data_IF_001033951780
#
_entry.id   IF_001033951780
#
_cell.length_a   1.000
_cell.length_b   1.000
_cell.length_c   1.000
_cell.angle_alpha   90.00
_cell.angle_beta   90.00
_cell.angle_gamma   90.00
#
_symmetry.space_group_name_H-M   'P 1'
#
loop_
_entity.id
_entity.type
_entity.pdbx_description
1 polymer ?
#
# COMPACT_ATOMS: atom_id res chain seq x y z
N UNK A 1 -25.10 -10.38 -5.85
CA UNK A 1 -23.76 -11.51 -5.42
C UNK A 1 -24.00 -11.73 -4.17
N UNK A 2 -23.72 -12.99 -4.21
CA UNK A 2 -23.74 -13.98 -2.71
C UNK A 2 -23.17 -13.90 -2.11
N UNK A 3 -22.91 -13.92 -0.41
CA UNK A 3 -22.05 -14.02 0.10
C UNK A 3 -20.79 -15.12 0.12
N UNK A 4 -21.27 -16.72 -0.46
CA UNK A 4 -20.19 -17.47 -1.29
C UNK A 4 -19.82 -17.09 -1.99
N UNK A 5 -20.17 -16.54 -2.67
CA UNK A 5 -19.60 -16.15 -4.22
C UNK A 5 -18.23 -14.94 -3.96
N UNK A 6 -18.76 -14.13 -2.58
CA UNK A 6 -17.60 -13.03 -2.42
C UNK A 6 -16.19 -13.59 -2.40
N UNK A 7 -16.46 -14.80 -1.14
CA UNK A 7 -15.69 -15.25 -0.53
C UNK A 7 -14.77 -16.00 -1.56
N UNK A 8 -15.58 -16.60 -2.36
CA UNK A 8 -15.00 -17.55 -3.38
C UNK A 8 -14.02 -16.58 -4.44
N UNK A 9 -14.57 -15.81 -4.60
CA UNK A 9 -13.54 -14.32 -5.82
C UNK A 9 -12.71 -13.95 -4.98
N UNK A 10 -12.61 -13.70 -3.77
CA UNK A 10 -11.67 -13.09 -2.80
C UNK A 10 -10.20 -14.16 -2.71
N UNK A 11 -11.40 -15.27 -2.57
CA UNK A 11 -9.62 -16.21 -2.73
C UNK A 11 -9.20 -17.00 -3.85
N UNK A 12 -9.44 -16.38 -4.89
CA UNK A 12 -8.74 -16.47 -6.10
C UNK A 12 -7.32 -15.75 -6.21
N UNK A 13 -6.66 -16.75 -6.28
CA UNK A 13 -5.16 -16.72 -6.35
C UNK A 13 -4.55 -15.23 -7.63
N UNK A 14 -5.69 -15.21 -8.66
CA UNK A 14 -5.69 -14.21 -9.58
C UNK A 14 -5.69 -12.76 -9.36
N UNK A 15 -6.56 -12.74 -8.53
CA UNK A 15 -6.99 -11.55 -7.54
C UNK A 15 -6.40 -11.30 -6.63
N UNK A 16 -5.64 -12.12 -5.45
CA UNK A 16 -4.60 -11.75 -4.89
C UNK A 16 -3.32 -11.62 -5.01
N UNK A 17 -2.85 -11.43 -6.60
CA UNK A 17 -1.43 -11.91 -7.00
C UNK A 17 -2.27 -10.22 -7.94
N UNK A 18 -3.10 -10.05 -8.29
CA UNK A 18 -3.09 -8.95 -8.83
C UNK A 18 -3.31 -7.45 -8.25
N UNK A 19 -3.65 -7.86 -6.81
CA UNK A 19 -3.78 -6.74 -5.81
C UNK A 19 -2.61 -6.34 -5.44
N UNK A 20 -1.56 -7.33 -5.05
CA UNK A 20 0.13 -7.40 -4.65
C UNK A 20 0.88 -6.75 -5.52
N UNK A 21 0.74 -7.04 -6.81
CA UNK A 21 1.19 -7.05 -8.04
C UNK A 21 0.88 -5.14 -8.10
N UNK A 22 -0.15 -4.62 -7.88
CA UNK A 22 -0.47 -2.91 -8.03
C UNK A 22 0.48 -2.58 -6.63
N UNK A 23 -0.26 -3.24 -5.66
CA UNK A 23 0.40 -2.82 -4.16
C UNK A 23 2.34 -2.70 -3.89
N UNK A 24 3.06 -3.07 -4.84
CA UNK A 24 4.22 -3.54 -5.47
C UNK A 24 4.79 -1.98 -5.81
N UNK A 25 3.80 -1.91 -7.00
CA UNK A 25 4.20 -0.99 -7.82
C UNK A 25 4.47 0.81 -6.88
N UNK A 26 3.03 0.96 -6.60
CA UNK A 26 2.95 1.79 -5.49
C UNK A 26 4.17 2.07 -4.46
N UNK A 27 4.11 0.51 -4.01
CA UNK A 27 5.08 0.76 -3.22
C UNK A 27 6.69 1.53 -3.46
N UNK A 28 7.34 0.89 -4.54
CA UNK A 28 8.19 0.87 -5.95
C UNK A 28 8.65 2.44 -5.93
N UNK A 29 7.29 3.40 -6.26
CA UNK A 29 7.03 4.67 -6.66
C UNK A 29 7.46 5.39 -5.17
N UNK A 30 6.55 4.83 -4.37
CA UNK A 30 6.89 5.31 -2.55
C UNK A 30 7.96 5.67 -2.19
N UNK A 31 8.84 4.55 -2.57
CA UNK A 31 9.96 4.24 -1.82
C UNK A 31 11.52 4.84 -2.53
N UNK A 32 10.93 5.19 -3.93
CA UNK A 32 11.58 5.79 -4.69
C UNK A 32 11.45 7.71 -4.30
N UNK A 33 10.30 8.49 -4.05
CA UNK A 33 10.17 9.06 -3.84
C UNK A 33 10.42 9.78 -2.12
N UNK A 34 10.54 8.91 -1.33
CA UNK A 34 11.17 8.74 -0.08
C UNK A 34 12.61 9.07 -0.51
N UNK A 35 13.05 8.22 -0.79
CA UNK A 35 15.16 8.61 -1.38
C UNK A 35 15.46 9.27 -2.27
N UNK A 36 14.63 10.28 -3.04
CA UNK A 36 14.82 11.47 -3.96
C UNK A 36 14.25 12.20 -2.48
N UNK A 37 13.90 12.52 -1.61
CA UNK A 37 13.61 13.48 -0.54
C UNK A 37 14.53 13.75 0.71
N UNK A 38 15.41 12.79 0.85
CA UNK A 38 15.70 12.20 1.66
C UNK A 38 15.16 12.05 3.19
N UNK A 39 14.26 10.83 3.04
CA UNK A 39 13.29 10.61 3.75
C UNK A 39 14.34 9.19 4.07
N UNK A 40 13.60 8.63 6.04
CA UNK A 40 14.41 7.51 6.10
C UNK A 40 13.04 6.64 6.14
N UNK A 41 12.10 6.76 5.51
CA UNK A 41 10.79 5.65 5.64
C UNK A 41 11.14 4.60 4.86
N UNK A 42 10.88 3.22 5.21
CA UNK A 42 10.81 1.60 4.99
C UNK A 42 9.30 1.50 4.43
N UNK A 43 9.11 1.39 3.15
CA UNK A 43 7.74 0.61 2.23
C UNK A 43 7.97 -0.54 2.26
N UNK A 44 6.79 -1.19 2.87
CA UNK A 44 6.43 -2.31 2.83
C UNK A 44 5.30 -2.89 2.37
N UNK A 45 4.86 -3.72 1.65
CA UNK A 45 3.62 -4.63 1.42
C UNK A 45 2.79 -5.53 2.21
N UNK A 46 2.03 -5.37 2.90
CA UNK A 46 1.50 -6.33 3.58
C UNK A 46 0.45 -6.93 3.07
N UNK A 47 0.33 -8.14 3.03
CA UNK A 47 -1.21 -8.58 1.96
C UNK A 47 -1.92 -10.06 2.72
N UNK A 48 -3.38 -10.43 2.80
CA UNK A 48 -4.15 -11.11 3.30
C UNK A 48 -5.23 -11.07 2.94
N UNK A 49 -6.41 -12.22 4.18
CA UNK A 49 -7.41 -12.08 3.87
C UNK A 49 -7.83 -11.79 5.56
N UNK A 50 -8.87 -10.29 5.32
CA UNK A 50 -9.96 -9.83 6.40
C UNK A 50 -10.40 -10.92 6.77
N UNK A 51 -11.10 -10.82 8.38
CA UNK A 51 -11.95 -11.52 8.70
C UNK A 51 -13.08 -10.61 7.87
N UNK A 52 -14.20 -12.01 7.61
CA UNK A 52 -15.27 -11.57 6.65
C UNK A 52 -14.62 -12.31 4.83
N UNK A 53 -13.61 -12.61 5.34
CA UNK A 53 -13.17 -13.31 3.75
C UNK A 53 -12.59 -12.21 2.50
N UNK A 54 -12.61 -11.17 2.72
CA UNK A 54 -12.19 -9.85 1.97
C UNK A 54 -10.36 -10.01 1.51
N UNK A 55 -10.00 -9.94 0.11
CA UNK A 55 -8.71 -9.89 0.45
C UNK A 55 -8.18 -8.55 0.36
N UNK A 56 -7.20 -8.35 0.96
CA UNK A 56 -6.14 -7.18 1.00
C UNK A 56 -4.66 -7.07 0.67
N UNK A 57 -4.27 -5.80 -0.05
CA UNK A 57 -2.48 -5.74 0.11
C UNK A 57 -2.58 -3.99 0.33
N UNK A 58 -2.02 -3.75 1.11
CA UNK A 58 -2.01 -2.89 2.04
C UNK A 58 -0.18 -1.94 2.12
N UNK A 59 -0.16 -0.89 1.16
CA UNK A 59 1.25 -0.37 1.43
C UNK A 59 1.63 0.79 2.72
N UNK A 60 2.71 0.06 3.42
CA UNK A 60 2.89 0.62 4.50
C UNK A 60 4.13 1.18 4.55
N UNK A 61 4.10 2.29 5.60
CA UNK A 61 5.90 3.03 5.80
C UNK A 61 6.35 2.93 7.30
N UNK A 62 7.05 3.05 7.39
CA UNK A 62 7.75 2.89 8.89
C UNK A 62 7.87 3.92 9.43
N UNK A 63 7.92 5.31 9.13
CA UNK A 63 7.74 6.66 9.15
C UNK A 63 6.30 6.88 8.97
N UNK A 64 5.52 7.72 10.25
CA UNK A 64 4.40 8.49 10.24
C UNK A 64 4.66 9.67 9.93
N UNK A 65 5.50 10.44 10.50
CA UNK A 65 5.78 11.49 10.19
C UNK A 65 6.21 12.11 9.23
N UNK A 66 7.27 10.97 7.91
CA UNK A 66 7.07 12.05 7.01
C UNK A 66 6.28 11.90 6.13
N UNK A 67 4.77 11.25 6.15
CA UNK A 67 3.90 11.17 5.65
C UNK A 67 2.61 12.39 5.77
N UNK A 68 2.45 12.56 7.30
CA UNK A 68 1.85 13.43 7.28
C UNK A 68 2.71 15.09 8.34
N UNK A 69 3.50 14.83 8.17
CA UNK A 69 4.59 15.68 8.63
C UNK A 69 4.36 15.97 10.17
N UNK A 70 5.08 16.59 10.61
CA UNK A 70 5.14 17.14 12.34
C UNK A 70 5.71 18.47 11.93
N UNK A 71 5.69 19.35 13.83
CA UNK A 71 6.86 20.40 13.86
C UNK A 71 8.32 20.18 13.43
N UNK A 72 8.61 19.21 13.46
CA UNK A 72 9.99 18.52 13.40
C UNK A 72 10.61 17.77 12.02
N UNK A 73 9.35 17.40 11.65
CA UNK A 73 9.64 16.30 10.69
C UNK A 73 8.89 16.80 9.50
N UNK A 74 9.58 17.51 8.65
CA UNK A 74 8.76 17.43 6.46
C UNK A 74 7.94 16.39 6.00
N UNK A 75 6.71 17.05 5.33
CA UNK A 75 5.95 16.28 5.20
C UNK A 75 6.65 15.44 3.73
N UNK A 76 7.08 14.16 3.70
CA UNK A 76 7.19 13.76 2.19
C UNK A 76 5.77 13.38 0.93
N UNK A 77 4.75 12.63 2.29
CA UNK A 77 3.63 11.86 1.68
C UNK A 77 3.93 10.59 0.51
N UNK A 78 5.14 10.02 1.04
CA UNK A 78 5.47 9.49 -0.34
C UNK A 78 4.31 8.29 -0.93
N UNK A 79 3.61 8.15 0.17
CA UNK A 79 2.05 7.02 -0.19
C UNK A 79 1.29 7.30 -0.96
N UNK A 80 0.86 8.92 -0.40
CA UNK A 80 -0.48 9.62 -0.58
C UNK A 80 0.27 10.42 -2.20
N UNK A 81 1.13 10.49 -2.81
CA UNK A 81 1.90 10.60 -4.28
C UNK A 81 1.85 9.95 -5.06
N UNK A 82 2.26 8.87 -4.99
CA UNK A 82 2.78 7.23 -5.32
C UNK A 82 1.51 7.11 -5.48
N UNK A 83 0.02 6.72 -4.89
CA UNK A 83 -0.81 6.47 -5.20
C UNK A 83 -1.55 6.75 -5.82
N UNK A 84 -1.45 8.42 -6.78
CA UNK A 84 -2.00 9.18 -7.62
C UNK A 84 -1.71 8.84 -8.82
N UNK A 85 -0.20 8.58 -8.83
CA UNK A 85 0.82 8.74 -10.13
C UNK A 85 0.45 7.41 -10.77
N UNK A 86 0.25 5.85 -9.75
CA UNK A 86 0.50 5.32 -10.48
C UNK A 86 -1.30 4.15 -10.37
N UNK A 87 -2.02 5.26 -10.94
CA UNK A 87 -3.58 5.25 -10.77
C UNK A 87 -3.72 4.42 -12.28
#
# INVERSE_FOLDING_TARGET
>A
MTPKMYKQINRMPALQQRGIAKARRIAATAQAITNSEGGSARITVVSGIRPGGRAFAQVVSSSRDEEYGTETTPRIRAIGRASRATK
#
